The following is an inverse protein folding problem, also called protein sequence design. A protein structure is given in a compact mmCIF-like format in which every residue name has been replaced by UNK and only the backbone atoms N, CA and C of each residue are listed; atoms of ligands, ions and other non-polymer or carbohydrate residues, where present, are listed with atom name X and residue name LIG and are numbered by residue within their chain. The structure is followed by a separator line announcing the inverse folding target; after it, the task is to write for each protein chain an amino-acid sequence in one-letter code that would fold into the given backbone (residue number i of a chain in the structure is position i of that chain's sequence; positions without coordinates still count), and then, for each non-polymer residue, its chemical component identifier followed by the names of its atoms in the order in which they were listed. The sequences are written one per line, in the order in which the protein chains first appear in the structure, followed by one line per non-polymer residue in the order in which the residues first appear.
data_IF_124684986000
#
_entry.id   IF_124684986000
#
_cell.length_a   1.000
_cell.length_b   1.000
_cell.length_c   1.000
_cell.angle_alpha   90.00
_cell.angle_beta   90.00
_cell.angle_gamma   90.00
#
_symmetry.space_group_name_H-M   'P 1'
#
loop_
_entity.id
_entity.type
_entity.pdbx_description
1 polymer ?
#
# COMPACT_ATOMS: atom_id res chain seq x y z
N UNK A 1 -9.40 -8.10 -12.65
CA UNK A 1 -8.60 -8.10 -12.00
C UNK A 1 -8.12 -8.50 -10.43
N UNK A 2 -7.73 -9.14 -10.16
CA UNK A 2 -7.04 -8.98 -9.54
C UNK A 2 -5.61 -8.51 -8.56
N UNK A 3 -5.57 -7.41 -7.66
CA UNK A 3 -4.18 -6.37 -7.78
C UNK A 3 -4.57 -7.10 -5.63
N UNK A 4 -2.58 -6.89 -5.10
CA UNK A 4 -2.77 -7.02 -4.05
C UNK A 4 -2.17 -5.67 -3.53
N UNK A 5 -2.57 -4.89 -1.82
CA UNK A 5 -2.56 -4.10 -1.69
C UNK A 5 -1.48 -4.13 -0.55
N UNK A 6 -0.12 -4.01 -0.16
CA UNK A 6 0.33 -4.06 0.81
C UNK A 6 0.74 -2.13 1.70
N UNK A 7 0.64 -2.64 3.11
CA UNK A 7 0.44 -1.86 3.75
C UNK A 7 1.84 -1.90 4.93
N UNK A 8 2.55 -0.76 4.44
CA UNK A 8 4.06 -0.70 5.20
C UNK A 8 4.47 0.32 6.13
N UNK A 9 5.41 0.44 6.99
CA UNK A 9 5.89 1.30 7.76
C UNK A 9 7.62 1.11 6.98
N UNK A 10 7.87 2.54 7.28
CA UNK A 10 9.72 2.47 6.99
C UNK A 10 10.25 2.62 8.06
N UNK A 11 11.34 1.48 8.64
CA UNK A 11 11.79 1.62 9.98
C UNK A 11 12.65 2.81 10.01
N UNK A 12 13.33 3.71 10.98
CA UNK A 12 14.12 4.94 11.15
C UNK A 12 15.41 4.66 11.22
N UNK A 13 15.74 3.46 11.41
CA UNK A 13 16.86 3.01 11.98
C UNK A 13 17.88 2.69 10.67
N UNK A 14 16.95 1.39 9.65
CA UNK A 14 17.37 1.35 8.42
C UNK A 14 17.15 1.46 7.42
N UNK A 15 15.99 1.97 7.08
CA UNK A 15 14.76 1.96 6.08
C UNK A 15 13.96 1.31 5.61
N UNK A 16 14.25 -0.20 6.34
CA UNK A 16 13.84 -0.98 5.59
C UNK A 16 11.88 -0.81 5.89
N UNK A 17 11.03 -1.69 4.71
CA UNK A 17 9.94 -1.58 4.43
C UNK A 17 9.38 -2.52 5.54
N UNK A 18 8.47 -2.38 6.61
CA UNK A 18 7.71 -3.82 7.37
C UNK A 18 6.52 -3.83 7.01
N UNK A 19 5.83 -4.98 6.01
CA UNK A 19 4.60 -4.99 5.98
C UNK A 19 3.62 -4.72 7.02
N UNK A 20 2.71 -4.46 7.08
CA UNK A 20 2.16 -4.25 8.44
C UNK A 20 0.48 -5.14 7.88
N UNK A 21 0.16 -5.07 6.88
CA UNK A 21 -1.40 -5.76 6.25
C UNK A 21 -1.24 -5.99 4.80
N UNK A 22 -1.45 -6.98 4.55
CA UNK A 22 -1.57 -7.21 2.67
C UNK A 22 -2.99 -7.41 2.63
N UNK A 23 -3.53 -7.28 1.28
CA UNK A 23 -5.13 -7.58 1.33
C UNK A 23 -5.15 -7.38 -0.52
N UNK A 24 -5.73 -8.65 -0.85
CA UNK A 24 -6.24 -8.44 -2.46
C UNK A 24 -7.35 -8.15 -2.56
N UNK A 25 -7.57 -7.42 -3.79
CA UNK A 25 -8.82 -6.93 -3.88
C UNK A 25 -9.47 -7.25 -5.66
N UNK A 26 -10.20 -7.02 -5.61
CA UNK A 26 -11.05 -7.25 -7.13
C UNK A 26 -11.44 -5.99 -7.70
N UNK A 27 -10.60 -5.48 -8.59
CA UNK A 27 -11.02 -4.44 -9.88
C UNK A 27 -11.00 -4.58 -11.37
N UNK A 28 -11.30 -3.35 -11.76
CA UNK A 28 -11.34 -3.68 -13.12
C UNK A 28 -9.69 -3.02 -13.81
N UNK A 29 -9.22 -2.37 -12.80
CA UNK A 29 -8.12 -1.79 -13.85
C UNK A 29 -7.00 -1.54 -12.38
N UNK A 30 -6.10 -1.04 -12.80
CA UNK A 30 -5.20 -0.34 -11.44
C UNK A 30 -5.66 0.90 -11.20
N UNK A 31 -6.30 2.04 -11.91
CA UNK A 31 -6.80 3.21 -11.24
C UNK A 31 -8.17 2.45 -10.03
N UNK A 32 -8.53 1.92 -10.01
CA UNK A 32 -9.20 0.95 -9.15
C UNK A 32 -9.03 0.62 -8.06
N UNK A 33 -7.93 0.05 -8.22
CA UNK A 33 -6.88 -0.41 -7.45
C UNK A 33 -6.56 0.73 -6.20
N UNK A 34 -6.01 2.01 -7.12
CA UNK A 34 -5.61 3.08 -6.23
C UNK A 34 -6.16 3.73 -5.41
N UNK A 35 -7.78 3.89 -6.19
CA UNK A 35 -8.35 4.44 -5.39
C UNK A 35 -9.29 3.54 -4.19
N UNK A 36 -9.24 2.50 -3.91
CA UNK A 36 -9.64 1.68 -3.20
C UNK A 36 -8.15 1.33 -2.12
N UNK A 37 -7.20 1.58 -2.74
CA UNK A 37 -6.27 1.18 -1.87
C UNK A 37 -6.15 3.03 -1.16
N UNK A 38 -6.27 3.85 -1.75
CA UNK A 38 -6.34 4.91 -0.79
C UNK A 38 -7.32 5.55 0.58
N UNK A 39 -8.53 4.89 0.11
CA UNK A 39 -9.71 4.38 0.89
C UNK A 39 -9.56 3.55 1.62
N UNK A 40 -8.31 2.35 1.73
CA UNK A 40 -8.59 1.51 2.30
C UNK A 40 -7.24 2.50 3.87
N UNK A 41 -6.19 3.01 3.22
CA UNK A 41 -5.32 3.76 3.58
C UNK A 41 -5.71 4.35 4.63
N UNK A 42 -7.02 5.20 4.01
CA UNK A 42 -7.52 6.22 5.42
C UNK A 42 -8.98 5.60 6.69
N UNK A 43 -8.89 4.37 6.21
CA UNK A 43 -9.85 4.01 7.21
C UNK A 43 -9.52 3.01 7.67
N UNK A 44 -8.38 2.07 7.40
CA UNK A 44 -8.06 0.92 8.29
C UNK A 44 -7.41 1.25 9.77
N UNK A 45 -8.35 0.86 10.40
CA UNK A 45 -7.74 0.49 11.66
C UNK A 45 -6.88 -0.34 12.04
N UNK A 46 -5.66 0.10 11.95
CA UNK A 46 -4.30 -0.90 12.66
C UNK A 46 -3.69 -0.30 13.53
N UNK A 47 -3.45 -1.17 14.42
CA UNK A 47 -2.37 -0.63 15.40
C UNK A 47 -1.28 0.21 15.35
N UNK A 48 -0.71 0.66 14.45
CA UNK A 48 0.33 1.68 13.83
C UNK A 48 -0.45 1.69 12.90
N UNK A 49 -0.13 3.20 12.14
CA UNK A 49 -0.46 3.79 11.36
C UNK A 49 0.49 3.79 10.47
N UNK A 50 0.36 3.37 8.66
CA UNK A 50 1.20 2.63 7.64
C UNK A 50 1.85 4.24 7.35
N UNK A 51 3.02 3.96 6.72
CA UNK A 51 3.54 5.24 6.48
C UNK A 51 3.65 5.13 4.44
N UNK A 52 2.72 3.96 4.17
CA UNK A 52 2.65 4.18 3.30
C UNK A 52 1.93 2.48 2.34
N UNK A 53 1.50 2.85 1.05
CA UNK A 53 1.46 1.52 -0.10
C UNK A 53 2.01 0.88 -0.98
N UNK A 54 1.98 0.13 -0.96
CA UNK A 54 2.39 -0.74 -2.63
C UNK A 54 1.09 -1.09 -3.14
N UNK A 55 0.96 -1.32 -4.56
CA UNK A 55 -0.18 -2.10 -5.40
C UNK A 55 0.75 -3.25 -5.92
N UNK A 56 0.62 -4.72 -6.15
CA UNK A 56 1.11 -5.56 -7.32
C UNK A 56 0.37 -6.37 -7.94
N UNK A 57 0.35 -6.71 -9.12
CA UNK A 57 -0.22 -7.55 -9.70
C UNK A 57 -0.07 -9.41 -9.44
N UNK A 58 -1.02 -9.99 -10.02
CA UNK A 58 -1.27 -11.33 -9.60
C UNK A 58 0.07 -12.13 -9.52
N UNK A 59 1.45 -11.81 -10.40
CA UNK A 59 2.48 -12.33 -10.37
C UNK A 59 3.66 -11.76 -9.38
N UNK A 60 2.78 -10.88 -8.70
CA UNK A 60 3.88 -9.82 -7.79
C UNK A 60 4.59 -9.14 -8.01
N UNK A 61 4.70 -8.06 -9.49
CA UNK A 61 5.45 -7.10 -10.01
C UNK A 61 4.65 -5.82 -9.32
N UNK A 62 5.60 -5.06 -8.72
CA UNK A 62 4.79 -4.02 -8.28
C UNK A 62 4.33 -2.70 -9.25
N UNK A 63 3.50 -2.70 -9.16
CA UNK A 63 3.29 -1.68 -10.35
C UNK A 63 2.47 -0.25 -9.72
N UNK A 64 2.61 -0.02 -8.65
CA UNK A 64 2.45 1.49 -7.92
C UNK A 64 3.12 1.58 -6.52
N UNK A 65 3.73 2.40 -6.41
CA UNK A 65 4.10 2.83 -4.66
C UNK A 65 3.84 4.36 -4.79
N UNK A 66 3.37 4.18 -2.89
CA UNK A 66 3.08 5.63 -2.53
C UNK A 66 3.14 5.33 -1.28
N UNK A 67 4.03 6.63 -0.63
CA UNK A 67 4.90 7.04 0.62
C UNK A 67 4.29 8.60 1.27
N UNK A 68 3.71 8.37 2.23
CA UNK A 68 3.25 9.41 2.89
C UNK A 68 4.06 11.04 3.17
N UNK A 69 5.30 9.66 3.52
CA UNK A 69 6.89 10.82 4.05
C UNK A 69 7.40 11.04 3.07
N UNK A 70 6.93 11.23 1.88
CA UNK A 70 7.60 12.08 0.55
C UNK A 70 6.73 13.32 0.19
N UNK A 71 5.31 13.44 0.74
CA UNK A 71 4.62 14.65 0.24
C UNK A 71 5.35 15.66 1.02
N UNK A 72 5.97 15.71 2.01
CA UNK A 72 6.26 16.70 3.05
C UNK A 72 7.32 17.43 2.64
N UNK A 73 7.55 17.52 1.17
CA UNK A 73 9.05 17.95 0.76
C UNK A 73 8.40 19.57 0.57
#
# INVERSE_FOLDING_TARGET
MIFTIEFFRIRPTDDAHATLDRLSVIVDDLDAAKVKARSLFETLEMPQKPDGLRILDESGCELFFWDQGKDDA
#
